data_IF_379210582642
#
_entry.id   IF_379210582642
#
_cell.length_a   1.000
_cell.length_b   1.000
_cell.length_c   1.000
_cell.angle_alpha   90.00
_cell.angle_beta   90.00
_cell.angle_gamma   90.00
#
_symmetry.space_group_name_H-M   'P 1'
#
loop_
_entity.id
_entity.type
_entity.pdbx_description
1 polymer ?
#
# COMPACT_ATOMS: atom_id res chain seq x y z
N UNK A 1 -27.52 -13.64 -6.51
CA UNK A 1 -26.90 -13.02 -7.41
C UNK A 1 -26.36 -14.24 -8.28
N UNK A 2 -26.73 -14.37 -9.56
CA UNK A 2 -26.40 -15.54 -10.59
C UNK A 2 -24.83 -15.38 -11.19
N UNK A 3 -23.96 -16.28 -11.28
CA UNK A 3 -22.63 -16.05 -12.03
C UNK A 3 -22.69 -16.12 -13.19
N UNK A 4 -22.81 -14.73 -14.13
CA UNK A 4 -22.64 -14.56 -15.24
C UNK A 4 -21.39 -15.02 -15.90
N UNK A 5 -21.40 -15.09 -16.94
CA UNK A 5 -20.15 -15.20 -18.04
C UNK A 5 -18.91 -14.53 -17.45
N UNK A 6 -19.14 -12.85 -17.44
CA UNK A 6 -18.07 -11.69 -17.20
C UNK A 6 -17.67 -12.15 -15.97
N UNK A 7 -18.34 -13.22 -14.94
CA UNK A 7 -18.19 -13.13 -13.54
C UNK A 7 -16.57 -14.01 -13.82
N UNK A 8 -16.41 -15.15 -15.00
CA UNK A 8 -15.86 -15.99 -14.56
C UNK A 8 -14.50 -15.37 -15.47
N UNK A 9 -14.85 -14.81 -16.55
CA UNK A 9 -13.95 -13.85 -17.10
C UNK A 9 -13.01 -13.02 -16.32
N UNK A 10 -13.54 -12.56 -15.05
CA UNK A 10 -12.99 -11.19 -14.60
C UNK A 10 -12.15 -12.08 -13.58
N UNK A 11 -12.57 -13.97 -13.32
CA UNK A 11 -11.46 -14.41 -12.08
C UNK A 11 -10.34 -14.99 -13.07
N UNK A 12 -10.62 -15.10 -14.58
CA UNK A 12 -9.59 -15.47 -15.46
C UNK A 12 -8.27 -14.46 -15.66
N UNK A 13 -8.73 -13.20 -15.67
CA UNK A 13 -7.80 -12.26 -15.76
C UNK A 13 -6.98 -11.83 -14.36
N UNK A 14 -7.90 -11.94 -13.23
CA UNK A 14 -7.43 -11.81 -11.83
C UNK A 14 -6.11 -12.98 -11.77
N UNK A 15 -6.92 -14.33 -11.87
CA UNK A 15 -5.47 -15.30 -11.77
C UNK A 15 -4.47 -14.87 -12.82
N UNK A 16 -4.43 -14.62 -13.78
CA UNK A 16 -3.35 -14.08 -14.88
C UNK A 16 -2.50 -13.00 -14.71
N UNK A 17 -3.48 -12.37 -13.77
CA UNK A 17 -2.51 -10.89 -13.25
C UNK A 17 -1.63 -11.30 -11.79
N UNK A 18 -2.12 -12.19 -11.25
CA UNK A 18 -1.34 -13.23 -10.33
C UNK A 18 -0.49 -13.88 -10.92
N UNK A 19 -0.32 -14.52 -11.61
CA UNK A 19 0.96 -15.49 -12.27
C UNK A 19 1.72 -14.78 -13.34
N UNK A 20 1.17 -13.35 -13.61
CA UNK A 20 1.88 -12.18 -14.53
C UNK A 20 2.91 -11.41 -12.77
N UNK A 21 2.55 -11.43 -12.31
CA UNK A 21 2.98 -10.85 -10.67
C UNK A 21 4.21 -11.85 -10.21
N UNK A 22 3.82 -12.79 -10.30
CA UNK A 22 4.90 -14.38 -9.47
C UNK A 22 5.69 -14.25 -10.60
N UNK A 23 5.83 -14.25 -12.28
CA UNK A 23 6.82 -14.16 -13.12
C UNK A 23 7.45 -12.98 -13.02
N UNK A 24 7.32 -11.73 -12.46
CA UNK A 24 7.86 -10.70 -12.45
C UNK A 24 7.54 -9.73 -13.60
N UNK A 25 6.35 -10.10 -14.69
CA UNK A 25 6.43 -9.31 -15.67
C UNK A 25 4.99 -8.10 -15.54
N UNK A 26 5.15 -7.05 -15.75
CA UNK A 26 4.16 -5.94 -16.28
C UNK A 26 2.30 -6.73 -16.75
N UNK A 27 1.47 -6.55 -15.66
CA UNK A 27 0.57 -6.90 -15.77
C UNK A 27 -0.67 -6.32 -16.57
N UNK A 28 -0.12 -4.57 -17.13
CA UNK A 28 -1.05 -3.79 -17.43
C UNK A 28 -1.81 -3.89 -18.48
N UNK A 29 -0.98 -4.67 -19.60
CA UNK A 29 -1.74 -5.00 -20.53
C UNK A 29 -2.53 -6.57 -20.37
N UNK A 30 -2.34 -7.10 -19.16
CA UNK A 30 -3.32 -7.99 -19.41
C UNK A 30 -4.28 -7.68 -17.95
N UNK A 31 -4.23 -6.60 -18.02
CA UNK A 31 -6.03 -5.74 -16.95
C UNK A 31 -6.51 -4.96 -18.20
N UNK A 32 -5.94 -4.03 -18.82
CA UNK A 32 -6.29 -3.68 -20.36
C UNK A 32 -7.08 -4.27 -21.00
N UNK A 33 -6.70 -5.64 -21.73
CA UNK A 33 -7.38 -6.61 -22.21
C UNK A 33 -8.23 -7.22 -21.51
N UNK A 34 -8.37 -7.44 -20.23
CA UNK A 34 -9.07 -8.14 -19.86
C UNK A 34 -10.23 -7.23 -19.43
N UNK A 35 -10.20 -5.68 -19.12
CA UNK A 35 -11.32 -4.82 -19.14
C UNK A 35 -12.10 -4.68 -19.79
N UNK A 36 -11.35 -4.75 -21.41
CA UNK A 36 -12.43 -4.88 -22.59
C UNK A 36 -12.82 -5.82 -22.96
N UNK A 37 -12.26 -7.62 -22.49
CA UNK A 37 -12.85 -8.32 -22.73
C UNK A 37 -14.63 -8.18 -22.27
N UNK A 38 -14.42 -7.97 -20.34
CA UNK A 38 -15.54 -7.87 -19.77
C UNK A 38 -15.95 -7.28 -19.99
N UNK A 39 -16.04 -6.04 -20.65
CA UNK A 39 -16.83 -4.94 -21.28
C UNK A 39 -17.74 -5.49 -22.26
N UNK A 40 -17.45 -6.09 -23.71
CA UNK A 40 -17.32 -6.28 -24.69
C UNK A 40 -18.43 -7.44 -24.63
N UNK A 41 -18.02 -8.42 -23.62
CA UNK A 41 -19.24 -9.40 -23.36
C UNK A 41 -20.14 -9.17 -22.27
N UNK A 42 -20.02 -8.25 -21.87
CA UNK A 42 -21.07 -7.38 -20.98
C UNK A 42 -22.14 -6.47 -21.53
N UNK A 43 -21.76 -6.11 -22.58
CA UNK A 43 -22.83 -5.19 -23.33
C UNK A 43 -22.37 -4.89 -24.97
N UNK A 44 -21.96 -6.27 -25.39
CA UNK A 44 -22.14 -7.29 -26.37
C UNK A 44 -22.09 -6.27 -27.81
N UNK A 45 -21.24 -5.15 -27.57
CA UNK A 45 -20.63 -3.98 -28.53
C UNK A 45 -19.02 -3.87 -28.12
N UNK A 46 -18.42 -3.72 -29.60
CA UNK A 46 -16.59 -3.53 -29.28
C UNK A 46 -16.54 -1.98 -29.09
N UNK A 47 -17.38 -1.04 -29.82
CA UNK A 47 -17.70 0.66 -29.23
C UNK A 47 -17.22 0.64 -27.61
N UNK A 48 -18.95 0.23 -26.77
CA UNK A 48 -18.91 0.17 -25.82
C UNK A 48 -17.77 -0.54 -24.58
N UNK A 49 -17.41 -1.68 -25.31
CA UNK A 49 -16.12 -2.09 -24.80
C UNK A 49 -15.14 -1.30 -24.65
N UNK A 50 -14.50 -0.40 -25.41
CA UNK A 50 -13.20 0.74 -25.78
C UNK A 50 -14.12 1.72 -24.54
N UNK A 51 -15.32 1.87 -24.35
CA UNK A 51 -15.69 3.12 -23.66
C UNK A 51 -15.90 2.53 -22.17
N UNK A 52 -15.85 0.88 -21.84
CA UNK A 52 -15.30 0.44 -20.62
C UNK A 52 -14.34 0.72 -20.18
N UNK A 53 -13.31 0.66 -20.93
CA UNK A 53 -11.74 0.77 -20.08
C UNK A 53 -11.93 2.56 -19.94
N UNK A 54 -12.04 3.41 -19.98
CA UNK A 54 -12.11 5.03 -19.62
C UNK A 54 -12.89 5.06 -18.57
N UNK A 55 -13.92 3.99 -18.57
CA UNK A 55 -14.79 4.67 -16.72
C UNK A 55 -14.64 3.78 -16.42
N UNK A 56 -13.89 2.45 -16.11
CA UNK A 56 -12.80 1.70 -15.28
C UNK A 56 -11.85 2.95 -14.67
N UNK A 57 -11.29 3.61 -15.72
CA UNK A 57 -10.11 4.69 -14.81
C UNK A 57 -10.75 5.08 -14.48
N UNK A 58 -12.01 6.14 -14.92
CA UNK A 58 -12.31 7.18 -13.78
C UNK A 58 -13.37 6.99 -12.82
N UNK A 59 -13.53 5.74 -12.66
CA UNK A 59 -14.09 4.86 -11.62
C UNK A 59 -12.87 4.50 -10.83
N UNK A 60 -12.17 3.95 -10.65
CA UNK A 60 -10.92 4.11 -10.11
C UNK A 60 -10.13 5.43 -9.43
N UNK A 61 -10.52 6.35 -10.54
CA UNK A 61 -10.11 7.52 -10.19
C UNK A 61 -10.34 8.26 -8.64
N UNK A 62 -11.62 8.28 -8.83
CA UNK A 62 -12.81 8.88 -7.86
C UNK A 62 -12.51 7.62 -6.92
N UNK A 63 -12.41 6.71 -6.57
CA UNK A 63 -12.11 6.01 -5.48
C UNK A 63 -11.07 6.05 -4.69
N UNK A 64 -9.66 6.42 -5.43
CA UNK A 64 -8.47 6.63 -5.26
C UNK A 64 -8.47 7.93 -4.35
N UNK A 65 -9.30 9.16 -5.34
CA UNK A 65 -9.43 10.64 -4.71
C UNK A 65 -9.30 10.53 -3.77
N UNK A 66 -9.86 9.87 -2.77
CA UNK A 66 -10.23 10.54 -1.34
C UNK A 66 -8.59 10.14 -0.33
N UNK A 67 -8.63 8.65 -0.61
CA UNK A 67 -7.76 8.56 -0.03
C UNK A 67 -6.35 9.00 -0.61
N UNK A 68 -5.95 9.72 -2.03
CA UNK A 68 -4.77 10.61 -2.10
C UNK A 68 -5.14 11.53 -0.91
N UNK A 69 -6.12 12.58 -1.02
CA UNK A 69 -6.68 13.60 0.27
C UNK A 69 -5.60 13.46 0.95
N UNK A 70 -6.40 12.25 2.21
CA UNK A 70 -6.04 12.00 3.05
C UNK A 70 -4.50 11.98 3.11
N UNK A 71 -4.11 11.06 2.75
CA UNK A 71 -2.40 10.67 2.31
C UNK A 71 -1.61 12.13 1.99
N UNK A 72 -2.16 12.78 1.58
CA UNK A 72 -1.77 14.68 1.67
C UNK A 72 -1.61 15.59 2.99
N UNK A 73 -2.95 15.16 3.27
CA UNK A 73 -3.08 16.46 3.94
C UNK A 73 -1.69 15.46 5.37
N UNK A 74 -2.07 14.59 5.88
CA UNK A 74 -0.78 13.91 6.57
C UNK A 74 0.60 13.67 6.21
N UNK A 75 0.87 13.98 5.05
CA UNK A 75 2.14 14.66 4.79
C UNK A 75 2.90 15.96 4.79
N UNK A 76 2.07 16.57 4.55
CA UNK A 76 1.59 18.18 5.01
C UNK A 76 1.35 18.65 6.93
N UNK A 77 0.95 17.29 7.39
CA UNK A 77 1.49 17.20 9.59
C UNK A 77 2.46 17.03 9.07
N UNK A 78 3.07 15.99 8.68
CA UNK A 78 4.14 15.48 8.84
C UNK A 78 5.23 16.06 8.64
N UNK A 79 5.31 16.73 7.74
CA UNK A 79 6.34 17.78 6.90
C UNK A 79 6.42 19.02 8.15
N UNK A 80 5.08 19.63 8.93
CA UNK A 80 4.84 20.84 9.56
C UNK A 80 6.12 20.19 10.86
N UNK A 81 5.56 18.90 11.46
CA UNK A 81 5.91 17.90 12.73
C UNK A 81 7.72 18.10 12.55
N UNK A 82 8.24 17.91 11.50
CA UNK A 82 9.87 17.81 11.34
C UNK A 82 10.56 19.09 10.90
N UNK A 83 9.66 20.06 10.56
CA UNK A 83 10.29 21.22 10.70
C UNK A 83 10.63 22.01 11.65
N UNK A 84 9.33 21.41 12.75
CA UNK A 84 9.55 21.69 14.84
C UNK A 84 10.16 20.64 15.21
N UNK A 85 11.04 19.70 14.78
CA UNK A 85 12.06 18.70 15.44
C UNK A 85 11.19 17.92 16.19
N UNK A 86 9.75 17.91 16.31
CA UNK A 86 8.89 16.69 16.97
C UNK A 86 9.43 15.14 16.93
N UNK A 87 9.46 15.11 15.68
CA UNK A 87 9.76 13.41 15.02
C UNK A 87 10.95 13.25 16.00
N UNK A 88 11.96 13.99 15.65
CA UNK A 88 13.08 13.59 15.91
C UNK A 88 13.52 13.18 17.45
N UNK A 89 12.47 14.52 18.11
CA UNK A 89 12.53 14.23 19.49
C UNK A 89 11.85 12.54 20.08
N UNK A 90 10.56 12.91 19.30
CA UNK A 90 10.06 11.31 19.80
C UNK A 90 10.52 9.98 19.08
N UNK A 91 11.40 10.33 18.09
CA UNK A 91 12.38 8.56 17.81
C UNK A 91 13.60 8.52 18.79
N UNK A 92 14.03 9.98 19.07
CA UNK A 92 15.34 9.43 19.54
C UNK A 92 15.77 8.59 21.01
N UNK A 93 14.44 8.19 21.51
CA UNK A 93 14.47 7.28 22.25
C UNK A 93 14.57 5.38 22.01
N UNK A 94 14.02 5.61 20.96
CA UNK A 94 14.22 4.27 20.60
C UNK A 94 15.20 3.81 19.93
N UNK A 95 16.84 4.64 19.70
CA UNK A 95 17.85 3.94 18.93
C UNK A 95 18.66 3.51 20.02
N UNK A 96 18.10 3.69 21.27
CA UNK A 96 18.74 3.23 22.76
C UNK A 96 18.29 1.73 22.97
N UNK A 97 17.17 1.44 22.58
CA UNK A 97 16.54 -0.05 22.86
C UNK A 97 17.50 -0.96 21.91
N UNK A 98 18.53 -0.88 20.83
CA UNK A 98 19.08 -1.61 19.85
C UNK A 98 19.92 -1.92 20.57
N UNK A 99 20.28 -2.91 21.22
CA UNK A 99 21.28 -4.27 22.18
C UNK A 99 21.98 -4.93 20.97
N UNK A 100 21.18 -5.85 19.80
CA UNK A 100 21.57 -5.94 18.81
C UNK A 100 20.99 -6.54 17.71
N UNK A 101 21.12 -7.28 16.36
CA UNK A 101 19.88 -7.14 15.69
C UNK A 101 18.98 -7.47 15.35
N UNK A 102 18.71 -8.79 16.20
CA UNK A 102 17.09 -9.10 16.63
C UNK A 102 16.30 -7.47 17.05
N UNK A 103 17.24 -7.05 17.92
CA UNK A 103 16.28 -5.98 18.78
C UNK A 103 15.98 -4.96 17.62
N UNK A 104 17.32 -4.61 17.03
CA UNK A 104 16.70 -3.71 15.94
C UNK A 104 15.74 -3.89 14.44
N UNK A 105 15.51 -5.06 14.83
CA UNK A 105 14.61 -5.62 13.87
C UNK A 105 13.39 -5.63 14.16
N UNK A 106 13.02 -6.25 15.36
CA UNK A 106 11.85 -6.17 16.19
C UNK A 106 11.38 -4.51 16.50
N UNK A 107 12.25 -3.68 17.37
CA UNK A 107 12.15 -2.46 17.32
C UNK A 107 12.19 -1.62 16.12
N UNK A 108 12.23 -1.78 15.12
CA UNK A 108 11.88 -0.65 13.98
C UNK A 108 10.77 -1.56 13.50
N UNK A 109 10.64 -2.88 13.52
CA UNK A 109 9.05 -3.29 12.92
C UNK A 109 8.18 -2.55 13.91
N UNK A 110 8.51 -2.82 15.23
CA UNK A 110 7.02 -2.44 16.33
C UNK A 110 7.22 -0.44 16.05
N UNK A 111 7.67 0.21 15.99
CA UNK A 111 7.36 1.51 15.61
C UNK A 111 6.74 2.06 14.46
N UNK A 112 7.69 0.92 13.52
CA UNK A 112 7.02 1.69 12.35
C UNK A 112 5.86 1.00 11.79
N UNK A 113 5.00 -0.24 12.49
CA UNK A 113 4.19 -0.84 12.36
C UNK A 113 3.33 0.38 13.41
N UNK A 114 3.45 0.85 14.44
CA UNK A 114 2.72 1.66 15.20
C UNK A 114 2.68 3.24 14.50
N UNK A 115 3.23 3.79 13.73
CA UNK A 115 3.55 4.71 13.24
C UNK A 115 2.91 4.36 12.10
N UNK A 116 2.78 3.28 11.08
CA UNK A 116 2.15 3.20 10.56
C UNK A 116 0.43 3.11 10.31
N UNK A 117 0.26 2.77 11.49
CA UNK A 117 -1.61 2.59 12.06
C UNK A 117 -2.03 4.19 12.04
N UNK A 118 -1.18 5.01 12.14
CA UNK A 118 -1.47 6.79 12.21
C UNK A 118 -1.31 7.32 11.12
N UNK A 119 -0.12 7.17 10.73
CA UNK A 119 0.34 8.06 9.33
C UNK A 119 0.85 7.33 8.01
N UNK A 120 -0.03 6.54 7.93
CA UNK A 120 0.14 5.54 6.78
C UNK A 120 1.67 5.03 6.35
N UNK A 121 1.55 3.92 5.90
CA UNK A 121 2.87 3.31 5.65
C UNK A 121 4.28 4.02 4.75
N UNK A 122 3.93 4.62 3.69
CA UNK A 122 4.23 5.99 2.90
C UNK A 122 4.92 7.15 3.54
N UNK A 123 3.98 7.72 4.47
CA UNK A 123 4.58 8.92 5.05
C UNK A 123 5.65 8.23 6.28
N UNK A 124 4.93 7.17 6.92
CA UNK A 124 5.56 6.73 8.43
C UNK A 124 6.65 6.67 7.99
N UNK A 125 6.95 6.27 6.96
CA UNK A 125 8.69 5.31 6.37
C UNK A 125 9.70 6.80 6.14
N UNK A 126 9.13 7.75 5.62
CA UNK A 126 9.81 8.97 5.90
C UNK A 126 10.24 9.59 7.09
N UNK A 127 9.64 9.47 8.03
CA UNK A 127 10.09 9.76 9.62
C UNK A 127 10.72 8.77 10.38
N UNK A 128 10.35 7.58 9.75
CA UNK A 128 11.43 6.38 10.60
C UNK A 128 12.34 6.15 10.04
N UNK A 129 12.23 6.32 9.06
CA UNK A 129 13.82 5.86 7.86
C UNK A 129 15.17 6.51 8.61
N UNK A 130 15.05 7.74 7.88
CA UNK A 130 16.51 8.78 8.34
C UNK A 130 17.01 8.24 9.86
N UNK A 131 16.03 8.23 10.78
CA UNK A 131 16.07 8.30 12.29
C UNK A 131 16.62 6.70 12.56
N UNK A 132 16.00 5.78 12.47
CA UNK A 132 16.18 4.50 12.93
C UNK A 132 17.29 3.59 12.00
N UNK A 133 17.79 3.89 10.69
CA UNK A 133 18.26 3.17 10.02
C UNK A 133 19.81 3.14 10.61
N UNK A 134 20.62 4.51 10.99
CA UNK A 134 21.79 4.36 11.35
C UNK A 134 22.11 3.42 12.47
N UNK A 135 21.25 3.88 13.20
CA UNK A 135 20.98 3.06 14.82
C UNK A 135 20.79 1.69 14.84
N UNK A 136 20.33 0.81 13.78
CA UNK A 136 19.80 -0.40 13.53
C UNK A 136 21.35 -1.04 12.54
N UNK A 137 22.04 -0.32 12.04
CA UNK A 137 23.26 -0.42 10.88
C UNK A 137 24.54 -0.57 12.37
N UNK A 138 24.30 -0.09 13.17
CA UNK A 138 25.69 0.22 14.00
C UNK A 138 24.98 -1.36 14.82
N UNK A 139 23.55 -1.66 15.20
CA UNK A 139 23.72 -2.90 16.44
C UNK A 139 23.92 -3.91 15.30
N UNK A 140 24.20 -3.83 13.96
CA UNK A 140 24.79 -4.98 12.95
C UNK A 140 23.48 -5.46 12.32
N UNK A 141 22.42 -4.87 12.23
CA UNK A 141 21.27 -5.54 11.41
C UNK A 141 21.64 -5.15 9.69
N UNK A 142 21.50 -6.04 8.89
CA UNK A 142 21.68 -5.61 7.50
C UNK A 142 20.53 -4.45 7.09
N UNK A 143 20.88 -4.24 5.86
CA UNK A 143 19.58 -3.07 5.16
C UNK A 143 18.66 -3.71 4.72
N UNK A 144 19.03 -5.11 4.30
CA UNK A 144 17.88 -5.95 3.94
C UNK A 144 17.06 -6.58 4.91
N UNK A 145 17.59 -6.01 6.12
CA UNK A 145 16.71 -6.63 7.68
C UNK A 145 16.23 -5.51 7.87
N UNK A 146 16.61 -4.50 7.32
CA UNK A 146 15.68 -3.12 8.03
C UNK A 146 14.66 -2.80 6.98
N UNK A 147 14.82 -2.98 5.52
CA UNK A 147 13.83 -2.72 4.42
C UNK A 147 12.53 -3.97 4.94
N UNK A 148 13.04 -5.29 5.14
CA UNK A 148 12.18 -6.61 5.22
C UNK A 148 11.35 -6.06 7.20
N UNK A 149 12.22 -5.41 7.93
CA UNK A 149 11.09 -5.01 9.07
C UNK A 149 10.27 -3.70 8.71
N UNK A 150 10.42 -2.97 8.14
CA UNK A 150 9.72 -1.71 7.84
C UNK A 150 8.57 -2.22 6.80
N UNK A 151 9.22 -3.27 6.02
CA UNK A 151 7.71 -3.37 5.04
C UNK A 151 6.78 -4.27 5.62
N UNK A 152 7.48 -5.46 6.11
CA UNK A 152 6.10 -6.50 6.69
C UNK A 152 5.23 -5.84 7.92
N UNK A 153 5.85 -5.27 9.06
CA UNK A 153 5.24 -4.06 9.97
C UNK A 153 4.42 -3.57 9.78
N UNK A 154 4.61 -2.29 8.44
CA UNK A 154 3.39 -1.43 8.30
C UNK A 154 3.51 -1.41 6.94
N UNK A 155 3.92 -1.94 5.85
CA UNK A 155 2.85 -2.34 5.14
C UNK A 155 2.11 -3.29 4.66
N UNK A 156 2.57 -4.50 5.54
CA UNK A 156 2.06 -5.96 5.60
C UNK A 156 0.77 -5.65 6.75
N UNK A 157 1.46 -5.78 7.93
CA UNK A 157 0.65 -5.63 9.08
C UNK A 157 -0.21 -4.54 9.16
N UNK A 158 0.26 -3.37 8.90
CA UNK A 158 -0.48 -2.00 9.89
C UNK A 158 -1.78 -2.00 8.66
N UNK A 159 -1.34 -2.04 7.19
CA UNK A 159 -2.23 -1.61 6.68
C UNK A 159 -3.18 -2.74 6.48
N UNK A 160 -2.71 -3.82 6.59
CA UNK A 160 -3.88 -4.90 6.63
C UNK A 160 -4.89 -4.45 7.23
N UNK A 161 -4.53 -4.01 8.66
CA UNK A 161 -5.10 -3.77 9.77
C UNK A 161 -5.40 -2.26 10.38
N UNK A 162 -5.58 -1.87 9.10
CA UNK A 162 -5.92 -0.26 8.94
C UNK A 162 -7.20 0.14 9.14
N UNK A 163 -7.38 0.53 10.52
CA UNK A 163 -8.38 0.39 11.81
C UNK A 163 -8.47 2.47 11.83
N UNK A 164 -7.89 2.89 11.45
CA UNK A 164 -7.42 4.13 12.23
C UNK A 164 -7.57 4.92 10.96
N UNK A 165 -6.94 4.58 9.99
CA UNK A 165 -7.16 5.71 8.35
C UNK A 165 -8.26 5.49 7.57
N UNK A 166 -8.50 3.85 7.75
CA UNK A 166 -9.58 3.23 6.95
C UNK A 166 -9.38 3.14 5.53
N UNK A 167 -8.21 3.31 5.07
CA UNK A 167 -8.18 3.84 3.40
C UNK A 167 -8.04 2.58 2.86
N UNK A 168 -7.06 1.47 3.46
CA UNK A 168 -7.24 0.53 2.78
C UNK A 168 -8.62 -0.77 2.42
N UNK A 169 -9.53 -1.24 3.62
CA UNK A 169 -10.64 -1.60 3.96
C UNK A 169 -11.58 -0.67 3.37
N UNK A 170 -11.67 0.49 3.08
CA UNK A 170 -12.58 1.22 2.36
C UNK A 170 -12.64 0.44 0.42
N UNK A 171 -11.34 1.23 0.23
CA UNK A 171 -11.14 0.24 -1.05
C UNK A 171 -11.79 -0.76 -1.36
N UNK A 172 -11.28 -1.32 -0.97
CA UNK A 172 -11.87 -3.02 -0.92
C UNK A 172 -12.93 -3.80 -0.74
N UNK A 173 -13.94 -2.72 0.05
CA UNK A 173 -15.12 -2.71 0.71
C UNK A 173 -16.29 -2.32 -0.43
N UNK A 174 -15.90 -1.32 -0.96
CA UNK A 174 -16.06 -0.67 -2.38
C UNK A 174 -16.32 -1.46 -3.52
N UNK A 175 -15.24 -2.38 -3.76
CA UNK A 175 -15.37 -3.35 -4.68
C UNK A 175 -15.90 -4.22 -4.51
N UNK A 176 -16.15 -4.81 -2.90
CA UNK A 176 -17.05 -5.99 -2.47
C UNK A 176 -18.81 -5.36 -2.87
N UNK A 177 -19.00 -4.69 -2.69
CA UNK A 177 -20.67 -4.57 -3.03
C UNK A 177 -21.12 -3.48 -1.95
#
# INVERSE_FOLDING_TARGET
MELTISHWIYLAVVLLVILGMFLRRGVIAVCVAGTILIGWVYKGSFVAAGQTLFTANLTAGKALFDIILIIALMIALLRLMEKIGADTLLLRPIGKLFKGPSGAYWGIGAVKGLLSAFLWPTPATMTVGPMLIPGALRAGLPLVGIAAAMNLFGHGIALSGDFVIQGAPKLTGQAAG
#
